data_IF_921115351137
#
_entry.id   IF_921115351137
#
_cell.length_a   1.000
_cell.length_b   1.000
_cell.length_c   1.000
_cell.angle_alpha   90.00
_cell.angle_beta   90.00
_cell.angle_gamma   90.00
#
_symmetry.space_group_name_H-M   'P 1'
#
loop_
_entity.id
_entity.type
_entity.pdbx_description
1 polymer ?
#
# COMPACT_ATOMS: atom_id res chain seq x y z
N UNK A 1 -9.07 2.83 -17.23
CA UNK A 1 -9.51 2.58 -15.45
C UNK A 1 -10.40 3.77 -15.50
N UNK A 2 -11.71 3.63 -14.62
CA UNK A 2 -12.42 4.66 -13.78
C UNK A 2 -10.84 4.86 -12.57
N UNK A 3 -11.32 6.04 -11.88
CA UNK A 3 -10.10 6.36 -11.04
C UNK A 3 -11.07 6.81 -9.90
N UNK A 4 -11.80 5.70 -8.94
CA UNK A 4 -12.89 6.04 -8.31
C UNK A 4 -12.03 6.69 -7.00
N UNK A 5 -11.98 8.77 -6.83
CA UNK A 5 -11.35 9.17 -5.72
C UNK A 5 -11.63 8.64 -4.41
N UNK A 6 -10.81 7.53 -3.81
CA UNK A 6 -10.72 7.28 -2.52
C UNK A 6 -10.68 8.72 -1.50
N UNK A 7 -12.17 8.81 -0.83
CA UNK A 7 -12.09 10.05 0.43
C UNK A 7 -11.09 10.12 1.22
N UNK A 8 -10.16 11.18 1.13
CA UNK A 8 -8.90 11.14 2.52
C UNK A 8 -9.82 11.22 3.44
N UNK A 9 -9.60 11.07 4.81
CA UNK A 9 -10.23 11.25 5.72
C UNK A 9 -9.42 12.61 6.43
N UNK A 10 -10.10 13.47 6.69
CA UNK A 10 -9.25 14.76 7.26
C UNK A 10 -8.24 14.51 8.03
N UNK A 11 -7.07 15.27 8.19
CA UNK A 11 -5.60 14.90 8.76
C UNK A 11 -5.22 13.62 9.01
N UNK A 12 -5.63 12.69 7.99
CA UNK A 12 -5.14 11.57 8.28
C UNK A 12 -3.84 11.62 6.53
N UNK A 13 -2.76 10.97 6.83
CA UNK A 13 -2.08 10.91 6.01
C UNK A 13 -2.20 9.39 5.24
N UNK A 14 -2.35 8.98 4.16
CA UNK A 14 -2.27 7.53 3.54
C UNK A 14 -1.21 6.84 3.54
N UNK A 15 -0.76 5.35 4.40
CA UNK A 15 0.20 4.30 4.14
C UNK A 15 -0.25 3.63 2.99
N UNK A 16 0.28 3.72 2.03
CA UNK A 16 0.43 2.70 0.67
C UNK A 16 1.02 1.18 0.40
N UNK A 17 0.43 0.40 0.05
CA UNK A 17 1.14 -1.11 0.15
C UNK A 17 1.46 -1.65 -1.35
N UNK A 18 2.78 -1.96 -2.14
CA UNK A 18 2.62 -2.91 -3.28
C UNK A 18 2.71 -4.21 -3.28
N UNK A 19 2.05 -4.62 -3.55
CA UNK A 19 2.23 -6.50 -4.14
C UNK A 19 3.69 -6.96 -4.04
N UNK A 20 4.49 -7.64 -3.00
CA UNK A 20 5.39 -8.10 -3.32
C UNK A 20 5.62 -9.39 -4.74
N UNK A 21 4.72 -9.54 -5.06
CA UNK A 21 4.85 -11.16 -5.84
C UNK A 21 5.68 -10.29 -7.43
N UNK A 22 5.85 -11.33 -7.90
CA UNK A 22 6.93 -11.02 -8.95
C UNK A 22 5.73 -10.66 -10.33
N UNK A 23 4.51 -10.88 -10.62
CA UNK A 23 3.71 -10.88 -11.61
C UNK A 23 2.45 -9.93 -11.07
N UNK A 24 2.31 -9.21 -10.05
CA UNK A 24 1.43 -8.69 -9.35
C UNK A 24 1.81 -6.73 -8.70
N UNK A 25 1.44 -6.22 -9.51
CA UNK A 25 2.29 -4.77 -9.35
C UNK A 25 0.74 -3.81 -8.87
N UNK A 26 -0.24 -4.74 -7.60
CA UNK A 26 -1.05 -3.63 -6.88
C UNK A 26 -0.75 -2.75 -5.99
N UNK A 27 -1.12 -1.92 -6.16
CA UNK A 27 -1.06 -1.06 -5.21
C UNK A 27 -2.35 -0.38 -4.34
N UNK A 28 -1.92 -0.46 -3.08
CA UNK A 28 -3.45 0.23 -2.81
C UNK A 28 -2.64 0.74 -0.82
N UNK A 29 -3.72 1.53 -0.62
CA UNK A 29 -3.90 2.05 0.69
C UNK A 29 -4.09 1.61 1.52
N UNK A 30 -3.15 0.72 2.42
CA UNK A 30 -3.18 -0.07 3.77
C UNK A 30 -3.74 0.27 4.38
N UNK A 31 -3.20 2.04 5.21
CA UNK A 31 -3.68 2.19 6.35
C UNK A 31 -3.95 3.68 6.18
N UNK A 32 -4.63 4.31 7.02
CA UNK A 32 -4.09 5.79 7.27
C UNK A 32 -4.09 6.28 8.95
N UNK A 33 -2.77 7.28 8.73
CA UNK A 33 -2.08 7.96 9.73
C UNK A 33 -2.25 9.24 9.82
N UNK A 34 -2.13 9.90 11.37
CA UNK A 34 -2.06 9.11 12.81
C UNK A 34 -2.71 7.49 13.19
N UNK A 35 -2.41 6.85 13.29
CA UNK A 35 -3.47 5.37 13.82
C UNK A 35 -3.19 4.83 15.38
N UNK A 36 -3.50 4.19 16.12
CA UNK A 36 -3.36 3.45 16.91
C UNK A 36 -2.32 3.03 16.49
N UNK A 37 -0.99 2.17 17.56
CA UNK A 37 0.02 1.78 17.17
C UNK A 37 0.15 0.25 17.29
N UNK A 38 -1.01 -0.34 18.12
CA UNK A 38 -1.31 -1.67 18.04
C UNK A 38 -2.12 -2.17 16.73
N UNK A 39 -3.35 -0.88 16.18
CA UNK A 39 -4.18 -1.73 15.18
C UNK A 39 -3.24 -1.14 14.29
N UNK A 40 -2.58 -0.37 14.28
CA UNK A 40 -1.03 -0.45 13.14
C UNK A 40 -0.47 -1.78 12.58
N UNK A 41 0.36 -2.41 13.80
CA UNK A 41 0.89 -3.49 13.77
C UNK A 41 -0.14 -4.91 13.58
N UNK A 42 -1.24 -4.96 13.95
CA UNK A 42 -2.72 -5.64 13.81
C UNK A 42 -2.19 -5.52 12.23
N UNK A 43 -3.08 -4.43 11.60
CA UNK A 43 -3.16 -4.22 9.99
C UNK A 43 -2.13 -4.98 8.83
N UNK A 44 -0.78 -4.34 9.65
CA UNK A 44 0.30 -4.39 8.69
C UNK A 44 0.75 -6.51 9.03
N UNK A 45 0.53 -7.09 10.35
CA UNK A 45 0.90 -8.53 10.36
C UNK A 45 -0.70 -9.19 9.43
N UNK A 46 -1.61 -8.57 9.54
CA UNK A 46 -2.88 -8.85 8.40
C UNK A 46 -2.60 -9.37 7.01
N UNK A 47 -2.10 -7.90 6.69
CA UNK A 47 -2.45 -7.71 4.94
C UNK A 47 -1.78 -8.50 4.62
N UNK A 48 -2.83 -8.39 3.04
CA UNK A 48 -2.39 -9.64 1.98
C UNK A 48 -3.43 -8.99 0.69
N UNK A 49 -1.98 -9.13 -0.50
CA UNK A 49 -2.92 -7.94 -1.63
C UNK A 49 -4.17 -8.77 -1.68
N UNK A 50 -4.70 -7.73 -1.86
CA UNK A 50 -6.26 -8.03 -2.22
C UNK A 50 -6.91 -8.52 -3.70
N UNK A 51 -5.53 -8.30 -4.75
CA UNK A 51 -6.37 -9.36 -5.98
C UNK A 51 -5.27 -10.59 -6.20
N UNK A 52 -4.18 -10.16 -5.72
CA UNK A 52 -3.68 -11.74 -5.50
C UNK A 52 -3.67 -12.57 -4.62
N UNK A 53 -3.85 -12.30 -3.34
CA UNK A 53 -3.41 -12.95 -2.07
C UNK A 53 -1.95 -13.27 -1.46
N UNK A 54 -1.05 -12.37 -2.35
CA UNK A 54 0.61 -12.47 -1.85
C UNK A 54 0.60 -12.29 -0.35
N UNK A 55 0.89 -12.80 0.59
CA UNK A 55 0.97 -12.80 1.98
C UNK A 55 2.07 -11.85 2.28
N UNK A 56 3.17 -11.03 1.43
CA UNK A 56 4.26 -10.23 1.96
C UNK A 56 3.83 -9.20 1.11
N UNK A 57 3.00 -7.81 1.57
CA UNK A 57 3.25 -6.27 0.86
C UNK A 57 4.34 -6.02 0.86
N UNK A 58 4.84 -4.76 0.63
CA UNK A 58 5.78 -3.82 1.20
C UNK A 58 5.26 -2.61 1.56
N UNK A 59 5.32 -2.32 2.31
CA UNK A 59 4.99 -0.47 3.01
C UNK A 59 5.41 0.17 2.61
N UNK A 60 5.10 1.35 2.16
CA UNK A 60 5.70 2.88 1.99
C UNK A 60 5.01 3.80 2.47
N UNK A 61 5.26 5.34 2.20
CA UNK A 61 4.77 6.12 2.21
C UNK A 61 3.83 6.70 1.20
N UNK A 62 3.01 7.55 1.36
CA UNK A 62 2.40 8.33 -0.24
C UNK A 62 3.30 9.06 -1.02
N UNK A 63 4.54 9.19 -0.15
CA UNK A 63 5.53 10.26 -1.10
C UNK A 63 6.56 9.77 -2.14
N UNK A 64 6.58 7.94 -1.28
CA UNK A 64 7.35 6.77 -2.14
C UNK A 64 6.43 5.70 -2.75
N UNK A 65 5.03 5.98 -2.79
CA UNK A 65 4.44 5.38 -3.44
C UNK A 65 4.36 6.34 -4.95
N UNK A 66 4.63 7.43 -5.37
CA UNK A 66 4.80 7.89 -6.44
C UNK A 66 6.16 7.08 -6.97
N UNK A 67 7.13 6.67 -6.46
CA UNK A 67 8.46 6.28 -7.09
C UNK A 67 8.55 4.88 -6.79
N UNK A 68 7.32 4.11 -6.73
CA UNK A 68 7.31 2.74 -6.71
C UNK A 68 7.35 1.99 -8.30
N UNK A 69 6.88 2.84 -8.63
CA UNK A 69 6.77 2.57 -10.26
C UNK A 69 8.40 3.11 -11.99
N UNK A 70 9.10 3.22 -10.46
CA UNK A 70 10.73 3.36 -11.15
C UNK A 70 11.12 2.50 -11.19
N UNK A 71 11.87 1.52 -10.23
CA UNK A 71 12.88 0.17 -10.60
C UNK A 71 12.56 -1.13 -10.25
N UNK A 72 12.05 -1.28 -11.45
CA UNK A 72 12.70 -2.65 -12.06
C UNK A 72 12.54 -2.95 -13.43
N UNK A 73 13.21 -1.78 -13.96
CA UNK A 73 13.33 -1.66 -15.49
C UNK A 73 15.17 -1.80 -16.01
N UNK A 74 16.15 -2.30 -14.92
CA UNK A 74 17.40 -2.37 -15.52
C UNK A 74 17.84 -3.19 -15.47
N UNK A 75 17.76 -4.34 -16.28
CA UNK A 75 18.18 -6.19 -15.83
C UNK A 75 18.31 -6.29 -18.01
#
# INVERSE_FOLDING_TARGET
>A
MKTIPIPVPEGRTPMVALCGASDCEHVWVALWLPMEMLLAAAVMKSLRCPLCGNPHPKLCDSGHAAQLKVTEADG
#
